data_IF_383071799970
#
_entry.id   IF_383071799970
#
_cell.length_a   1.000
_cell.length_b   1.000
_cell.length_c   1.000
_cell.angle_alpha   90.00
_cell.angle_beta   90.00
_cell.angle_gamma   90.00
#
_symmetry.space_group_name_H-M   'P 1'
#
loop_
_entity.id
_entity.type
_entity.pdbx_description
1 polymer ?
#
# COMPACT_ATOMS: atom_id res chain seq x y z
N UNK A 1 -30.35 -10.47 2.81
CA UNK A 1 -30.24 -9.50 1.71
C UNK A 1 -29.21 -9.62 1.06
N UNK A 2 -28.72 -9.92 -0.01
CA UNK A 2 -27.79 -10.50 -0.73
C UNK A 2 -26.73 -9.26 -1.14
N UNK A 3 -25.54 -9.08 -0.61
CA UNK A 3 -24.22 -8.20 -0.24
C UNK A 3 -24.17 -7.55 -2.03
N UNK A 4 -24.36 -8.16 -3.22
CA UNK A 4 -24.46 -7.60 -4.02
C UNK A 4 -25.37 -6.76 -4.84
N UNK A 5 -26.44 -6.81 -4.41
CA UNK A 5 -27.31 -5.98 -5.12
C UNK A 5 -27.44 -4.53 -4.78
N UNK A 6 -26.88 -3.54 -3.52
CA UNK A 6 -26.69 -2.91 -3.38
C UNK A 6 -25.75 -1.78 -4.38
N UNK A 7 -24.63 -2.46 -5.09
CA UNK A 7 -23.77 -2.09 -5.82
C UNK A 7 -24.25 -1.76 -7.28
N UNK A 8 -24.98 -2.18 -7.70
CA UNK A 8 -25.50 -1.96 -9.20
C UNK A 8 -26.50 -0.92 -9.61
N UNK A 9 -26.15 0.22 -9.62
CA UNK A 9 -27.27 1.76 -9.46
C UNK A 9 -27.16 1.46 -10.96
N UNK A 10 -26.41 0.58 -12.18
CA UNK A 10 -26.86 0.71 -13.33
C UNK A 10 -26.72 -0.02 -14.56
N UNK A 11 -26.92 -0.18 -15.57
CA UNK A 11 -26.32 -1.43 -16.24
C UNK A 11 -25.13 -1.57 -16.63
N UNK A 12 -24.60 -0.11 -16.47
CA UNK A 12 -23.10 0.09 -16.99
C UNK A 12 -22.09 -0.67 -15.75
N UNK A 13 -22.44 -0.79 -14.50
CA UNK A 13 -22.30 -1.28 -13.18
C UNK A 13 -22.39 -3.01 -13.18
N UNK A 14 -23.13 -2.91 -13.58
CA UNK A 14 -23.76 -4.72 -13.63
C UNK A 14 -22.33 -5.58 -14.59
N UNK A 15 -22.79 -4.54 -15.97
CA UNK A 15 -21.48 -5.48 -16.85
C UNK A 15 -20.09 -5.27 -16.37
N UNK A 16 -19.53 -4.10 -15.60
CA UNK A 16 -18.46 -4.21 -14.78
C UNK A 16 -18.18 -4.89 -14.07
N UNK A 17 -18.61 -5.05 -13.29
CA UNK A 17 -18.87 -6.61 -12.58
C UNK A 17 -18.88 -7.99 -13.11
N UNK A 18 -20.09 -8.11 -13.48
CA UNK A 18 -20.31 -9.89 -14.01
C UNK A 18 -19.93 -10.19 -15.28
N UNK A 19 -19.47 -9.36 -16.42
CA UNK A 19 -18.86 -9.47 -17.56
C UNK A 19 -16.91 -8.70 -17.73
N UNK A 20 -16.60 -8.11 -16.87
CA UNK A 20 -15.55 -7.91 -17.07
C UNK A 20 -14.44 -9.33 -16.65
N UNK A 21 -13.68 -9.26 -17.70
CA UNK A 21 -12.58 -10.41 -17.80
C UNK A 21 -11.90 -10.37 -16.34
N UNK A 22 -11.85 -11.37 -16.06
CA UNK A 22 -10.99 -11.40 -14.39
C UNK A 22 -9.00 -11.54 -15.16
N UNK A 23 -8.61 -10.54 -14.70
CA UNK A 23 -7.24 -10.67 -15.35
C UNK A 23 -6.67 -11.80 -14.05
N UNK A 24 -6.47 -13.04 -14.15
CA UNK A 24 -5.71 -13.73 -12.92
C UNK A 24 -4.71 -13.70 -13.40
N UNK A 25 -3.84 -13.52 -14.65
CA UNK A 25 -2.68 -14.03 -15.21
C UNK A 25 -1.99 -12.90 -14.48
N UNK A 26 -2.92 -11.50 -14.15
CA UNK A 26 -1.65 -10.10 -13.49
C UNK A 26 -1.44 -10.55 -11.96
N UNK A 27 -3.08 -11.34 -11.56
CA UNK A 27 -2.75 -11.66 -9.81
C UNK A 27 -2.37 -12.88 -9.65
N UNK A 28 -1.81 -13.25 -10.30
CA UNK A 28 -0.58 -14.63 -10.40
C UNK A 28 0.53 -13.97 -10.47
N UNK A 29 0.89 -13.38 -11.81
CA UNK A 29 2.34 -12.59 -11.43
C UNK A 29 2.16 -11.71 -10.11
N UNK A 30 2.08 -10.79 -9.34
CA UNK A 30 1.90 -10.21 -8.77
C UNK A 30 1.87 -10.55 -7.43
N UNK A 31 1.62 -12.10 -6.93
CA UNK A 31 1.70 -12.89 -6.14
C UNK A 31 3.23 -13.70 -6.00
N UNK A 32 3.65 -14.15 -6.86
CA UNK A 32 4.85 -14.23 -7.67
C UNK A 32 6.03 -13.50 -7.35
N UNK A 33 5.68 -12.35 -7.82
CA UNK A 33 6.40 -11.18 -7.32
C UNK A 33 6.57 -10.63 -6.04
N UNK A 34 5.44 -10.87 -4.85
CA UNK A 34 5.34 -10.93 -3.48
C UNK A 34 6.26 -11.95 -2.83
N UNK A 35 6.54 -13.07 -3.31
CA UNK A 35 6.81 -14.32 -3.18
C UNK A 35 8.28 -14.19 -3.07
N UNK A 36 8.89 -13.95 -4.43
CA UNK A 36 10.09 -13.31 -5.06
C UNK A 36 10.73 -12.59 -3.80
N UNK A 37 10.20 -11.31 -3.27
CA UNK A 37 10.84 -9.73 -2.64
C UNK A 37 10.78 -10.70 -1.29
N UNK A 38 9.73 -11.79 -0.72
CA UNK A 38 9.99 -11.79 0.88
C UNK A 38 11.11 -12.98 0.86
N UNK A 39 11.28 -13.77 -0.04
CA UNK A 39 12.36 -14.59 -0.02
C UNK A 39 13.68 -14.17 -0.12
N UNK A 40 13.82 -12.85 -1.25
CA UNK A 40 15.22 -12.36 -1.63
C UNK A 40 15.36 -11.27 -0.01
N UNK A 41 14.36 -10.36 0.20
CA UNK A 41 15.03 -10.05 1.72
C UNK A 41 15.04 -10.56 3.14
N UNK A 42 14.88 -11.75 2.71
CA UNK A 42 15.24 -13.18 3.85
C UNK A 42 16.49 -13.71 4.06
N UNK A 43 16.78 -13.43 2.66
CA UNK A 43 18.24 -13.86 2.73
C UNK A 43 19.54 -12.83 3.65
N UNK A 44 18.79 -11.56 3.74
CA UNK A 44 19.80 -10.97 3.91
C UNK A 44 18.94 -10.07 5.73
N UNK A 45 17.87 -10.50 5.98
CA UNK A 45 17.21 -10.28 7.29
C UNK A 45 16.75 -11.15 7.70
N UNK A 46 16.55 -11.49 9.44
CA UNK A 46 15.85 -12.32 10.37
C UNK A 46 14.23 -12.41 9.65
N UNK A 47 14.00 -13.45 10.00
CA UNK A 47 12.02 -13.07 9.92
C UNK A 47 11.38 -14.83 9.19
N UNK A 48 10.23 -14.46 9.19
CA UNK A 48 9.33 -16.13 8.82
C UNK A 48 8.70 -15.24 6.92
N UNK A 49 9.00 -16.43 6.12
CA UNK A 49 8.43 -15.97 4.87
C UNK A 49 7.55 -15.80 4.99
N UNK A 50 6.67 -16.72 5.90
CA UNK A 50 4.69 -16.45 5.75
C UNK A 50 4.49 -15.41 5.89
N UNK A 51 5.20 -14.96 7.66
CA UNK A 51 4.67 -13.09 7.84
C UNK A 51 4.97 -12.21 6.70
N UNK A 52 5.47 -12.40 6.10
CA UNK A 52 5.87 -11.38 5.23
C UNK A 52 4.92 -11.54 3.74
N UNK A 53 4.78 -12.87 3.44
CA UNK A 53 3.84 -13.06 2.33
C UNK A 53 2.39 -12.76 3.14
N UNK A 54 1.64 -12.86 4.05
CA UNK A 54 0.69 -12.49 4.77
C UNK A 54 0.27 -11.13 4.98
N UNK A 55 1.58 -10.51 5.29
CA UNK A 55 1.61 -9.16 5.25
C UNK A 55 1.40 -8.51 3.66
N UNK A 56 2.35 -8.80 2.53
CA UNK A 56 1.62 -8.66 1.36
C UNK A 56 0.37 -8.53 0.99
N UNK A 57 -0.55 -10.30 1.61
CA UNK A 57 -1.35 -10.51 0.63
C UNK A 57 -2.63 -9.56 1.30
N UNK A 58 -2.69 -9.64 2.30
CA UNK A 58 -3.60 -8.47 3.23
C UNK A 58 -3.53 -6.56 3.03
N UNK A 59 -2.44 -6.49 2.17
CA UNK A 59 -2.56 -5.41 1.67
C UNK A 59 -1.90 -5.35 0.50
N UNK A 60 -2.33 -5.67 -0.24
CA UNK A 60 -2.32 -6.37 -1.75
C UNK A 60 -2.92 -5.34 -3.00
N UNK A 61 -3.72 -4.75 -2.47
CA UNK A 61 -4.23 -3.27 -3.21
C UNK A 61 -3.00 -2.20 -3.12
N UNK A 62 -2.65 -2.02 -1.95
CA UNK A 62 -1.80 -1.20 -1.56
C UNK A 62 0.08 -1.52 -2.57
N UNK A 63 -0.10 -2.90 -2.02
CA UNK A 63 0.98 -3.65 -3.22
C UNK A 63 1.23 -3.37 -4.69
N UNK A 64 0.01 -3.53 -5.45
CA UNK A 64 -0.77 -3.07 -6.54
C UNK A 64 -0.26 -1.74 -6.96
N UNK A 65 -0.59 -1.26 -6.30
CA UNK A 65 -0.51 0.19 -6.38
C UNK A 65 1.12 1.17 -6.58
N UNK A 66 1.81 0.48 -5.40
CA UNK A 66 3.59 0.57 -5.43
C UNK A 66 4.11 0.04 -6.57
N UNK A 67 4.19 -0.56 -6.71
CA UNK A 67 4.60 -1.64 -8.63
C UNK A 67 3.86 -1.18 -9.81
N UNK A 68 3.23 0.09 -9.53
CA UNK A 68 2.89 0.57 -10.50
C UNK A 68 3.41 2.17 -11.11
N UNK A 69 4.48 2.39 -9.74
CA UNK A 69 5.23 3.10 -9.95
C UNK A 69 6.83 2.82 -10.33
N UNK A 70 7.33 3.03 -11.45
CA UNK A 70 8.84 2.13 -12.23
C UNK A 70 9.84 2.54 -10.96
N UNK A 71 9.35 3.53 -10.30
CA UNK A 71 10.17 4.21 -9.39
C UNK A 71 10.44 3.71 -8.05
N UNK A 72 9.47 2.59 -8.04
CA UNK A 72 9.61 2.37 -6.75
C UNK A 72 9.56 0.46 -6.50
N UNK A 73 10.04 -0.34 -7.90
CA UNK A 73 9.28 -1.21 -8.39
C UNK A 73 11.30 -2.63 -7.85
N UNK A 74 11.79 -1.44 -6.44
CA UNK A 74 13.21 -1.87 -5.91
C UNK A 74 12.35 -2.83 -4.70
N UNK A 75 13.09 -4.14 -4.70
CA UNK A 75 12.07 -5.38 -3.87
C UNK A 75 12.67 -4.66 -2.76
N UNK A 76 13.55 -4.43 -1.99
CA UNK A 76 13.95 -4.21 -0.85
C UNK A 76 13.44 -3.20 0.01
N UNK A 77 13.41 -1.54 -1.25
CA UNK A 77 12.08 -0.83 -0.66
C UNK A 77 10.85 -1.08 -0.19
N UNK A 78 9.94 -1.82 -1.29
CA UNK A 78 9.16 -2.32 -0.80
C UNK A 78 8.60 -3.10 0.37
N UNK A 79 9.45 -4.18 0.70
CA UNK A 79 9.72 -4.68 1.84
C UNK A 79 9.76 -4.00 2.92
N UNK A 80 10.40 -3.10 2.87
CA UNK A 80 11.15 -2.11 3.70
C UNK A 80 9.85 -1.11 4.37
N UNK A 81 9.48 -1.17 3.33
CA UNK A 81 7.77 0.00 3.81
C UNK A 81 6.95 -0.53 4.30
N UNK A 82 6.63 -1.88 4.02
CA UNK A 82 5.30 -2.90 4.40
C UNK A 82 5.94 -2.79 5.65
N UNK A 83 7.06 -3.54 5.98
CA UNK A 83 7.75 -3.14 7.65
C UNK A 83 7.36 -2.54 8.42
N UNK A 84 7.82 -1.24 8.02
CA UNK A 84 7.76 0.06 8.28
C UNK A 84 6.08 0.37 9.02
N UNK A 85 5.06 0.23 7.79
CA UNK A 85 4.24 0.84 8.15
C UNK A 85 2.85 -0.14 8.96
N UNK A 86 3.29 -1.55 9.04
CA UNK A 86 2.89 -2.39 10.21
C UNK A 86 3.44 -2.20 11.35
N UNK A 87 4.67 -1.72 11.73
CA UNK A 87 5.56 -1.79 12.97
C UNK A 87 5.17 -0.63 13.41
N UNK A 88 4.53 0.20 12.17
CA UNK A 88 3.86 1.99 12.42
C UNK A 88 2.03 1.73 12.98
N UNK A 89 1.84 0.57 13.23
CA UNK A 89 0.13 0.64 13.38
C UNK A 89 -0.60 1.62 11.85
N UNK A 90 -0.22 1.69 10.64
CA UNK A 90 -0.92 2.55 9.99
C UNK A 90 -1.24 2.25 8.54
N UNK A 91 -0.95 0.47 8.37
CA UNK A 91 -1.37 0.07 7.29
C UNK A 91 -3.01 -0.07 7.07
N UNK A 92 -3.89 0.28 7.83
CA UNK A 92 -4.89 0.80 7.87
C UNK A 92 -5.45 2.08 7.23
N UNK A 93 -4.95 3.02 7.80
CA UNK A 93 -4.95 4.48 7.41
C UNK A 93 -4.26 4.41 5.90
N UNK A 94 -2.87 3.70 5.21
CA UNK A 94 -3.06 4.09 3.92
C UNK A 94 -3.64 3.37 3.02
N UNK A 95 -4.45 2.22 3.55
CA UNK A 95 -5.61 1.64 2.77
C UNK A 95 -6.80 2.93 2.73
N UNK A 96 -7.16 3.69 3.49
CA UNK A 96 -8.32 4.83 3.82
C UNK A 96 -8.50 5.50 2.16
N UNK A 97 -9.20 6.00 2.22
CA UNK A 97 -9.99 7.14 1.15
C UNK A 97 -9.35 8.70 2.20
N UNK A 98 -9.33 9.59 1.43
CA UNK A 98 -8.67 10.70 1.83
C UNK A 98 -10.47 11.40 1.96
N UNK A 99 -10.72 12.00 2.80
CA UNK A 99 -12.21 12.37 3.11
C UNK A 99 -12.06 13.95 2.83
N UNK A 100 -12.87 14.68 1.89
CA UNK A 100 -13.31 16.23 2.26
C UNK A 100 -12.25 17.01 1.42
N UNK A 101 -11.30 16.26 0.64
CA UNK A 101 -10.43 16.77 -0.79
C UNK A 101 -10.94 17.01 -2.28
N UNK A 102 -11.79 17.60 -2.43
CA UNK A 102 -12.15 17.59 -3.99
C UNK A 102 -11.34 17.70 -4.90
N UNK A 103 -9.92 18.68 -4.69
CA UNK A 103 -8.80 18.84 -5.47
C UNK A 103 -7.90 17.48 -5.32
N UNK A 104 -7.78 16.20 -5.13
CA UNK A 104 -7.33 15.36 -4.99
C UNK A 104 -8.87 14.35 -5.92
N UNK A 105 -8.15 13.61 -6.96
CA UNK A 105 -8.92 12.82 -7.42
C UNK A 105 -9.95 12.25 -6.44
N UNK A 106 -10.91 11.23 -7.51
CA UNK A 106 -12.17 10.28 -6.70
C UNK A 106 -11.38 9.29 -6.28
N UNK A 107 -10.68 8.90 -6.07
CA UNK A 107 -9.62 7.51 -5.59
C UNK A 107 -8.41 7.84 -5.13
N UNK A 108 -8.46 9.45 -4.11
CA UNK A 108 -7.01 9.26 -3.52
C UNK A 108 -7.44 8.66 -2.09
N UNK A 109 -5.99 7.93 -1.90
CA UNK A 109 -6.16 7.49 -0.39
C UNK A 109 -4.98 7.58 -0.18
N UNK A 110 -4.32 7.51 1.40
CA UNK A 110 -3.05 8.60 2.34
C UNK A 110 -2.26 7.56 1.81
N UNK A 111 -2.23 6.23 1.58
CA UNK A 111 -0.85 5.48 0.98
C UNK A 111 -0.44 5.79 -0.39
N UNK A 112 -1.22 6.41 -0.95
CA UNK A 112 -0.80 6.85 -2.89
C UNK A 112 -0.16 8.45 -2.75
N UNK A 113 -0.53 9.19 -1.64
CA UNK A 113 -0.15 10.15 -1.29
C UNK A 113 1.54 10.36 -0.35
N UNK A 114 1.58 9.45 0.24
CA UNK A 114 2.84 9.15 0.75
C UNK A 114 4.06 8.76 0.23
N UNK A 115 3.68 7.72 -0.85
CA UNK A 115 4.36 7.17 -1.82
C UNK A 115 4.91 8.75 -2.98
N UNK A 116 3.77 9.49 -3.58
CA UNK A 116 4.25 10.60 -4.05
C UNK A 116 4.97 11.48 -3.21
N UNK A 117 4.93 11.84 -2.24
CA UNK A 117 5.79 12.84 -1.21
C UNK A 117 7.38 11.65 -1.24
N UNK A 118 7.44 10.74 -0.90
CA UNK A 118 8.56 10.06 -0.89
C UNK A 118 9.68 9.87 -2.11
N UNK A 119 8.65 10.10 -3.10
CA UNK A 119 8.82 10.09 -4.30
C UNK A 119 9.75 11.78 -4.81
N UNK A 120 8.89 12.53 -4.13
CA UNK A 120 9.32 14.05 -4.75
C UNK A 120 10.28 14.42 -3.46
N UNK A 121 10.75 14.02 -2.34
CA UNK A 121 12.15 13.91 -1.23
C UNK A 121 13.07 13.13 -1.54
N UNK A 122 13.05 11.84 -1.88
CA UNK A 122 14.36 11.25 -2.08
C UNK A 122 14.11 10.47 -3.74
N UNK A 123 15.46 10.62 -4.46
CA UNK A 123 15.69 9.61 -5.68
C UNK A 123 15.49 9.06 -5.56
N UNK A 124 14.81 7.98 -5.88
CA UNK A 124 14.72 6.69 -6.07
C UNK A 124 15.92 5.75 -6.20
N UNK A 125 16.91 6.06 -6.44
CA UNK A 125 18.24 5.36 -6.36
C UNK A 125 18.41 5.37 -4.55
N UNK A 126 18.15 6.24 -3.74
CA UNK A 126 18.42 6.20 -2.25
C UNK A 126 17.37 5.92 -0.85
N UNK A 127 16.08 5.71 -1.59
CA UNK A 127 15.37 5.24 -1.01
C UNK A 127 15.53 3.90 -0.26
N UNK A 128 16.07 2.93 -1.20
CA UNK A 128 16.39 0.98 -0.77
C UNK A 128 17.43 1.21 0.74
N UNK A 129 18.11 2.31 0.27
CA UNK A 129 19.14 2.48 1.55
C UNK A 129 18.93 3.00 2.95
N UNK A 130 17.61 3.53 2.93
CA UNK A 130 17.01 4.14 3.76
C UNK A 130 16.94 2.95 4.89
N UNK A 131 17.68 3.26 6.03
CA UNK A 131 17.28 2.17 7.47
C UNK A 131 15.87 2.68 7.77
N UNK A 132 15.32 1.04 8.28
CA UNK A 132 14.32 1.52 8.30
C UNK A 132 13.37 2.09 9.43
N UNK A 133 14.26 2.78 10.18
CA UNK A 133 13.84 3.95 11.10
C UNK A 133 13.64 5.21 10.55
N UNK A 134 14.51 5.62 9.41
CA UNK A 134 14.63 7.09 9.20
C UNK A 134 13.44 6.53 7.59
N UNK A 135 12.80 5.95 7.42
CA UNK A 135 11.56 5.25 6.26
C UNK A 135 10.95 5.69 7.16
N UNK A 136 10.26 4.79 8.14
CA UNK A 136 9.56 5.34 8.99
C UNK A 136 8.83 6.75 9.69
N UNK A 137 10.27 7.36 10.07
CA UNK A 137 9.90 9.05 9.82
C UNK A 137 9.37 9.51 8.68
N UNK A 138 9.69 9.26 7.73
CA UNK A 138 9.50 9.50 5.97
C UNK A 138 8.24 9.39 5.97
N UNK A 139 7.63 8.32 5.90
CA UNK A 139 6.40 8.00 6.05
C UNK A 139 5.92 8.48 6.88
N UNK A 140 5.80 9.17 7.99
CA UNK A 140 4.87 9.85 9.26
C UNK A 140 4.87 11.32 8.73
N UNK A 141 6.00 11.86 8.89
CA UNK A 141 6.41 13.13 7.43
C UNK A 141 5.55 13.64 6.55
N UNK A 142 5.26 12.48 5.74
CA UNK A 142 4.52 12.54 4.59
C UNK A 142 2.84 12.23 5.07
N UNK A 143 2.71 11.55 5.79
CA UNK A 143 1.10 11.51 6.56
C UNK A 143 0.47 13.10 7.37
N UNK A 144 1.63 13.21 7.86
CA UNK A 144 1.60 14.30 8.30
C UNK A 144 1.08 15.21 7.87
N UNK A 145 1.30 15.56 6.80
CA UNK A 145 0.83 16.69 5.28
C UNK A 145 -0.86 16.61 5.23
N UNK A 146 -1.23 15.27 5.87
CA UNK A 146 -2.81 15.48 5.58
C UNK A 146 -3.54 14.18 6.60
N UNK A 147 -3.07 14.52 7.42
CA UNK A 147 -3.70 13.78 8.66
C UNK A 147 -2.81 14.65 10.38
N UNK A 148 -3.82 14.38 10.73
CA UNK A 148 -3.17 14.92 12.75
C UNK A 148 -2.97 13.45 13.07
N UNK A 149 -1.73 13.20 13.04
CA UNK A 149 -1.40 12.04 13.76
C UNK A 149 -1.56 11.60 14.70
N UNK A 150 -1.49 12.53 16.01
CA UNK A 150 -1.60 12.79 17.28
C UNK A 150 -3.01 11.62 17.23
N UNK A 151 -4.47 12.70 17.03
CA UNK A 151 -5.31 12.96 16.29
C UNK A 151 -5.62 11.10 16.48
N UNK A 152 -4.99 10.24 15.14
CA UNK A 152 -5.17 9.65 14.61
C UNK A 152 -4.79 8.13 15.48
N UNK A 153 -3.32 8.62 16.39
CA UNK A 153 -2.95 7.64 17.31
C UNK A 153 -4.03 7.55 18.54
N UNK A 154 -4.55 8.82 19.03
CA UNK A 154 -5.52 8.62 19.93
C UNK A 154 -6.64 7.43 19.71
N UNK A 155 -6.91 7.88 18.69
CA UNK A 155 -8.92 6.97 18.36
C UNK A 155 -8.28 6.12 17.88
N UNK A 156 -7.13 5.70 17.87
CA UNK A 156 -6.91 4.40 17.42
C UNK A 156 -6.09 3.43 18.51
N UNK A 157 -5.59 3.95 19.48
CA UNK A 157 -5.14 2.86 20.64
C UNK A 157 -6.35 2.90 21.96
N UNK A 158 -6.96 1.63 20.82
CA UNK A 158 -7.67 0.24 21.85
C UNK A 158 -7.53 -1.05 21.12
#
# INVERSE_FOLDING_TARGET
MNEYGDQIDSYKSFKNIVFKKFDWENYIYKSVLIAEYAFDYLDEHEGDVEEYIELFVNNLDLFIYIIKYELFRNREFIVKFFVASEELGIMNLLKKKVPGRPDLGKDERYGRLVFKELNNIYPVVMVPLLPIESLKTEIMNALSLYVDMNEYFLANKN
#
